data_IF_416010470174
#
_entry.id   IF_416010470174
#
_cell.length_a   1.000
_cell.length_b   1.000
_cell.length_c   1.000
_cell.angle_alpha   90.00
_cell.angle_beta   90.00
_cell.angle_gamma   90.00
#
_symmetry.space_group_name_H-M   'P 1'
#
loop_
_entity.id
_entity.type
_entity.pdbx_description
1 polymer ?
#
# COMPACT_ATOMS: atom_id res chain seq x y z
N UNK A 1 0.34 -13.32 11.85
CA UNK A 1 -0.10 -14.53 11.34
C UNK A 1 -1.34 -14.95 11.41
N UNK A 2 -1.74 -14.82 12.66
CA UNK A 2 -3.45 -15.24 12.74
C UNK A 2 -4.03 -14.19 11.91
N UNK A 3 -4.19 -13.03 12.01
CA UNK A 3 -5.13 -12.38 11.26
C UNK A 3 -5.19 -12.40 9.78
N UNK A 4 -4.12 -12.96 9.56
CA UNK A 4 -3.96 -13.74 7.76
C UNK A 4 -4.91 -14.75 7.78
N UNK A 5 -4.65 -15.66 8.32
CA UNK A 5 -5.20 -16.61 8.79
C UNK A 5 -6.52 -16.63 8.69
N UNK A 6 -7.33 -16.10 9.02
CA UNK A 6 -8.57 -15.44 9.50
C UNK A 6 -9.41 -14.81 8.67
N UNK A 7 -8.67 -13.98 7.97
CA UNK A 7 -8.60 -13.44 6.65
C UNK A 7 -9.16 -14.50 5.45
N UNK A 8 -8.03 -15.28 5.11
CA UNK A 8 -7.83 -16.21 4.22
C UNK A 8 -9.05 -17.72 4.86
N UNK A 9 -9.25 -17.68 5.97
CA UNK A 9 -10.34 -18.60 6.07
C UNK A 9 -11.35 -18.15 7.27
N UNK A 10 -12.34 -17.14 7.02
CA UNK A 10 -13.14 -16.74 7.78
C UNK A 10 -13.75 -17.29 8.86
N UNK A 11 -14.52 -19.09 8.51
CA UNK A 11 -15.04 -19.67 9.29
C UNK A 11 -13.87 -20.16 10.53
N UNK A 12 -12.50 -19.38 10.52
CA UNK A 12 -11.87 -19.61 11.72
C UNK A 12 -12.74 -18.23 12.83
N UNK A 13 -13.00 -17.22 12.67
CA UNK A 13 -13.25 -16.42 13.41
C UNK A 13 -14.28 -16.88 14.76
N UNK A 14 -14.73 -18.09 14.32
CA UNK A 14 -15.48 -18.64 15.14
C UNK A 14 -14.83 -19.55 16.06
N UNK A 15 -13.59 -19.94 15.99
CA UNK A 15 -12.64 -20.92 17.07
C UNK A 15 -12.07 -19.88 17.78
N UNK A 16 -12.16 -20.22 19.20
CA UNK A 16 -11.70 -20.00 20.41
C UNK A 16 -10.33 -20.07 20.74
N UNK A 17 -9.86 -20.87 19.42
CA UNK A 17 -8.01 -20.69 19.91
C UNK A 17 -7.44 -19.15 19.60
N UNK A 18 -8.27 -18.32 18.84
CA UNK A 18 -7.50 -16.96 18.60
C UNK A 18 -8.19 -16.22 19.72
N UNK A 19 -7.37 -15.49 19.50
CA UNK A 19 -7.47 -14.03 20.51
C UNK A 19 -8.64 -13.05 19.73
N UNK A 20 -9.35 -12.38 20.84
CA UNK A 20 -10.17 -11.78 20.19
C UNK A 20 -9.94 -9.94 19.01
N UNK A 21 -8.46 -9.97 19.87
CA UNK A 21 -8.07 -8.62 19.28
C UNK A 21 -7.57 -8.93 18.09
N UNK A 22 -7.35 -10.79 17.23
CA UNK A 22 -6.90 -10.72 15.89
C UNK A 22 -8.63 -10.94 15.19
N UNK A 23 -9.46 -11.40 16.15
CA UNK A 23 -10.64 -11.67 15.04
C UNK A 23 -10.85 -10.30 14.74
N UNK A 24 -11.20 -9.41 15.88
CA UNK A 24 -11.33 -7.59 15.70
C UNK A 24 -11.06 -7.05 14.29
N UNK A 25 -9.19 -7.35 14.17
CA UNK A 25 -8.70 -6.62 13.49
C UNK A 25 -9.42 -7.76 12.00
N UNK A 26 -9.39 -8.95 12.03
CA UNK A 26 -9.43 -9.56 10.82
C UNK A 26 -11.06 -9.27 10.12
N UNK A 27 -12.00 -9.23 11.51
CA UNK A 27 -13.46 -8.64 10.67
C UNK A 27 -13.61 -7.16 10.02
N UNK A 28 -12.28 -6.38 10.65
CA UNK A 28 -12.74 -4.91 10.48
C UNK A 28 -12.14 -4.87 9.06
N UNK A 29 -11.23 -6.04 8.66
CA UNK A 29 -10.44 -5.64 7.05
C UNK A 29 -11.08 -6.59 6.43
N UNK A 30 -11.84 -7.77 6.53
CA UNK A 30 -13.13 -8.23 5.88
C UNK A 30 -14.34 -7.04 5.34
N UNK A 31 -14.59 -6.57 6.45
CA UNK A 31 -15.77 -6.13 6.18
C UNK A 31 -15.55 -4.62 5.48
N UNK A 32 -14.20 -4.70 5.18
CA UNK A 32 -13.73 -3.36 4.22
C UNK A 32 -13.52 -3.81 2.95
N UNK A 33 -13.69 -4.88 2.37
CA UNK A 33 -13.56 -5.80 1.15
C UNK A 33 -15.14 -6.00 0.45
N UNK A 34 -14.84 -5.52 -0.71
CA UNK A 34 -16.17 -6.20 -1.25
C UNK A 34 -16.83 -8.12 -1.22
N UNK A 35 -18.04 -7.82 -1.07
CA UNK A 35 -18.45 -9.18 -0.18
C UNK A 35 -17.27 -9.89 0.87
N UNK A 36 -17.52 -9.11 1.93
CA UNK A 36 -16.78 -10.00 2.95
C UNK A 36 -15.13 -10.46 2.90
N UNK A 37 -14.83 -10.41 1.75
CA UNK A 37 -13.68 -11.28 0.87
C UNK A 37 -12.40 -10.91 0.46
N UNK A 38 -10.96 -11.00 1.04
CA UNK A 38 -9.94 -10.54 0.72
C UNK A 38 -9.34 -10.84 -0.65
N UNK A 39 -10.22 -11.64 -1.59
CA UNK A 39 -10.18 -11.52 -3.07
C UNK A 39 -10.75 -11.25 -3.80
N UNK A 40 -11.87 -10.13 -3.48
CA UNK A 40 -13.03 -8.99 -4.13
C UNK A 40 -11.52 -8.18 -4.20
N UNK A 41 -11.87 -7.08 -5.75
CA UNK A 41 -11.37 -5.98 -6.18
C UNK A 41 -11.47 -5.00 -5.43
N UNK A 42 -10.34 -4.33 -4.95
CA UNK A 42 -10.55 -3.08 -4.27
C UNK A 42 -10.32 -1.41 -5.06
N UNK A 43 -11.06 -0.97 -4.24
CA UNK A 43 -10.89 0.97 -4.92
C UNK A 43 -9.04 0.53 -5.38
N UNK A 44 -9.26 1.72 -6.83
CA UNK A 44 -7.36 1.65 -7.11
C UNK A 44 -7.17 2.38 -6.62
N UNK A 45 -6.85 3.13 -5.20
CA UNK A 45 -5.60 3.29 -4.24
C UNK A 45 -5.77 2.52 -3.03
N UNK A 46 -6.69 1.37 -3.03
CA UNK A 46 -6.12 0.27 -1.95
C UNK A 46 -7.62 -0.02 -1.32
N UNK A 47 -7.62 -0.79 -0.29
CA UNK A 47 -8.54 -1.04 1.05
C UNK A 47 -8.37 0.27 2.03
N UNK A 48 -9.81 1.03 1.62
CA UNK A 48 -10.30 2.05 2.54
C UNK A 48 -9.69 2.24 3.90
N UNK A 49 -9.68 1.17 4.75
CA UNK A 49 -9.50 1.10 5.99
C UNK A 49 -7.85 0.81 6.63
N UNK A 50 -7.55 0.57 5.16
CA UNK A 50 -5.88 -0.20 4.95
C UNK A 50 -5.18 1.45 5.36
N UNK A 51 -5.61 2.04 3.93
CA UNK A 51 -5.31 3.63 3.94
C UNK A 51 -5.54 4.71 5.22
N UNK A 52 -6.55 4.47 5.77
CA UNK A 52 -6.91 5.00 7.26
C UNK A 52 -5.83 4.02 8.52
N UNK A 53 -5.16 3.23 7.70
CA UNK A 53 -4.37 3.34 9.47
C UNK A 53 -3.08 3.39 9.03
N UNK A 54 -2.88 3.71 7.74
CA UNK A 54 -1.37 4.13 7.14
C UNK A 54 -1.83 5.72 7.27
N UNK A 55 -2.47 6.40 7.58
CA UNK A 55 -2.50 7.39 7.63
C UNK A 55 -2.34 7.85 9.14
N UNK A 56 -3.19 6.79 10.09
CA UNK A 56 -2.62 7.56 11.25
C UNK A 56 -1.03 7.21 11.74
N UNK A 57 -0.93 6.20 11.08
CA UNK A 57 0.76 5.88 11.46
C UNK A 57 1.41 7.03 10.78
N UNK A 58 1.16 7.22 9.79
CA UNK A 58 2.30 8.70 9.73
C UNK A 58 1.65 9.69 10.49
N UNK A 59 0.45 10.09 10.69
CA UNK A 59 0.34 11.13 12.02
C UNK A 59 1.00 10.85 13.19
N UNK A 60 1.21 9.39 13.76
CA UNK A 60 1.66 9.51 14.52
C UNK A 60 3.27 9.44 14.46
N UNK A 61 3.76 8.80 13.96
CA UNK A 61 5.14 8.69 13.25
C UNK A 61 5.73 9.94 13.32
N UNK A 62 5.05 11.39 12.64
CA UNK A 62 5.51 12.23 12.30
C UNK A 62 5.19 13.72 13.49
N UNK A 63 4.64 13.22 14.63
CA UNK A 63 4.59 14.15 15.71
C UNK A 63 3.30 14.69 15.75
N UNK A 64 2.47 14.19 15.04
CA UNK A 64 0.93 14.62 15.17
C UNK A 64 0.46 15.75 13.82
N UNK A 65 1.44 15.46 12.88
CA UNK A 65 1.19 16.14 11.64
C UNK A 65 0.29 15.22 10.61
N UNK A 66 -1.16 16.06 10.45
CA UNK A 66 -2.09 15.47 9.80
C UNK A 66 -1.89 14.65 8.52
N UNK A 67 -2.19 13.25 8.13
CA UNK A 67 -1.97 12.95 6.91
C UNK A 67 -3.32 12.55 6.45
N UNK A 68 -3.55 12.60 5.63
CA UNK A 68 -4.93 12.31 4.53
C UNK A 68 -4.83 11.01 4.23
N UNK A 69 -5.55 10.12 3.97
CA UNK A 69 -6.35 8.73 3.08
C UNK A 69 -5.78 8.77 2.02
N UNK A 70 -6.31 9.78 1.19
CA UNK A 70 -7.20 9.78 -0.02
C UNK A 70 -5.59 10.46 -1.09
N UNK A 71 -4.26 10.82 -0.35
CA UNK A 71 -3.21 10.86 -0.50
C UNK A 71 -2.48 9.50 -0.52
N UNK A 72 -3.45 8.71 0.13
CA UNK A 72 -2.55 7.48 0.44
C UNK A 72 -2.70 6.08 -0.87
N UNK A 73 -1.75 5.46 -1.37
CA UNK A 73 -1.58 4.63 -2.44
C UNK A 73 -1.38 3.62 -1.98
N UNK A 74 -2.04 2.34 -2.02
CA UNK A 74 -1.66 0.95 -1.76
C UNK A 74 -0.91 0.19 -3.11
N UNK A 75 0.56 -0.29 -2.70
CA UNK A 75 0.86 -0.63 -4.41
C UNK A 75 1.49 -1.86 -3.54
N UNK A 76 2.03 -2.92 -4.86
CA UNK A 76 2.62 -4.24 -4.91
C UNK A 76 3.97 -4.15 -4.36
N UNK A 77 4.13 -3.52 -3.24
CA UNK A 77 5.56 -3.17 -2.63
C UNK A 77 6.21 -1.78 -3.26
N UNK A 78 6.94 -1.29 -2.40
CA UNK A 78 7.79 -0.01 -2.84
C UNK A 78 8.21 0.20 -3.95
N UNK A 79 8.47 -1.12 -5.06
CA UNK A 79 9.39 -1.07 -6.48
C UNK A 79 8.28 -0.32 -7.28
N UNK A 80 6.65 -1.15 -7.27
CA UNK A 80 5.71 -0.55 -8.12
C UNK A 80 5.40 0.71 -8.46
N UNK A 81 5.47 1.22 -7.23
CA UNK A 81 5.50 2.62 -6.75
C UNK A 81 6.41 3.78 -6.94
N UNK A 82 7.46 3.44 -6.84
CA UNK A 82 8.82 3.75 -7.74
C UNK A 82 8.52 4.28 -9.36
N UNK A 83 8.53 2.45 -9.98
CA UNK A 83 8.36 2.57 -11.28
C UNK A 83 7.07 3.27 -11.89
N UNK A 84 5.95 3.49 -11.02
CA UNK A 84 4.62 4.42 -11.15
C UNK A 84 5.18 5.90 -11.60
N UNK A 85 5.72 6.42 -10.28
CA UNK A 85 5.60 7.79 -10.54
C UNK A 85 6.58 7.68 -11.16
N UNK A 86 7.66 7.43 -11.28
CA UNK A 86 8.80 7.81 -12.44
C UNK A 86 8.21 7.84 -14.16
N UNK A 87 7.77 6.73 -14.47
CA UNK A 87 6.47 6.58 -15.77
C UNK A 87 6.04 7.57 -15.90
N UNK A 88 5.36 8.30 -14.79
CA UNK A 88 4.06 9.38 -14.91
C UNK A 88 5.11 10.71 -15.19
N UNK A 89 5.86 10.42 -15.03
CA UNK A 89 6.87 12.15 -14.37
C UNK A 89 8.21 12.25 -15.96
N UNK A 90 8.33 10.86 -16.33
CA UNK A 90 9.00 11.23 -17.45
C UNK A 90 8.61 11.19 -18.77
N UNK A 91 8.95 12.32 -19.32
CA UNK A 91 8.00 12.66 -20.93
C UNK A 91 9.43 13.17 -21.78
N UNK A 92 9.23 13.52 -22.63
CA UNK A 92 9.98 14.16 -24.01
C UNK A 92 10.71 13.52 -24.53
N UNK A 93 11.31 13.89 -24.84
CA UNK A 93 12.94 13.63 -25.87
C UNK A 93 14.30 14.73 -26.46
N UNK A 94 15.26 14.04 -26.43
CA UNK A 94 16.00 15.07 -26.67
C UNK A 94 16.40 15.51 -25.72
N UNK A 95 16.68 17.43 -25.84
CA UNK A 95 17.28 18.12 -25.16
C UNK A 95 15.79 18.32 -24.15
N UNK A 96 14.42 17.84 -24.66
CA UNK A 96 12.90 18.22 -23.60
C UNK A 96 13.01 16.79 -22.60
N UNK A 97 13.52 15.93 -22.96
CA UNK A 97 14.23 14.61 -21.94
C UNK A 97 13.97 15.19 -20.36
N UNK A 98 12.99 14.67 -19.56
CA UNK A 98 12.96 14.95 -18.22
C UNK A 98 14.17 14.03 -17.32
N UNK A 99 14.84 15.18 -16.50
CA UNK A 99 15.72 14.72 -15.84
C UNK A 99 15.40 14.32 -14.63
N UNK A 100 16.03 13.16 -14.35
CA UNK A 100 16.09 12.24 -12.80
C UNK A 100 16.77 12.64 -12.10
N UNK A 101 17.09 13.12 -10.34
CA UNK A 101 18.16 13.57 -9.95
C UNK A 101 18.15 11.97 -9.07
N UNK A 102 19.18 11.62 -9.24
CA UNK A 102 19.67 9.79 -8.60
C UNK A 102 21.20 10.48 -7.25
N UNK A 103 20.58 10.07 -6.14
CA UNK A 103 22.01 10.07 -5.08
C UNK A 103 22.97 9.11 -5.49
N UNK A 104 24.55 9.26 -4.92
CA UNK A 104 25.51 8.21 -5.12
C UNK A 104 25.86 7.79 -3.58
N UNK A 105 26.00 6.98 -3.26
CA UNK A 105 25.35 5.58 -3.75
C UNK A 105 23.38 5.81 -3.58
N UNK A 106 23.37 4.04 -4.80
CA UNK A 106 21.92 4.03 -5.26
C UNK A 106 21.40 2.92 -5.04
N UNK A 107 20.33 2.77 -4.86
CA UNK A 107 19.25 1.67 -5.23
C UNK A 107 19.16 1.34 -6.93
N UNK A 108 19.96 0.02 -7.23
CA UNK A 108 19.80 0.01 -8.66
C UNK A 108 18.53 0.06 -9.69
N UNK A 109 17.53 0.30 -8.60
CA UNK A 109 15.89 -0.16 -8.77
C UNK A 109 16.07 1.66 -9.98
N UNK A 110 16.36 2.60 -9.26
CA UNK A 110 15.67 3.96 -9.86
C UNK A 110 16.79 3.66 -11.43
N UNK A 111 17.82 3.72 -11.67
CA UNK A 111 18.80 3.64 -12.63
C UNK A 111 17.76 2.52 -13.60
N UNK A 112 17.43 1.90 -13.37
CA UNK A 112 16.45 0.78 -14.20
C UNK A 112 15.62 1.13 -14.77
N UNK A 113 14.57 1.51 -13.90
CA UNK A 113 13.67 2.27 -14.12
C UNK A 113 13.30 3.67 -15.29
N UNK A 114 14.80 4.55 -15.05
CA UNK A 114 14.86 5.22 -15.95
C UNK A 114 15.20 5.18 -17.09
N UNK A 115 16.11 4.31 -16.99
CA UNK A 115 16.36 3.50 -18.10
C UNK A 115 15.30 2.75 -19.78
N UNK A 116 14.27 2.11 -18.78
CA UNK A 116 13.19 1.49 -19.14
C UNK A 116 12.22 2.18 -20.04
N UNK A 117 11.98 2.11 -21.61
CA UNK A 117 11.56 3.17 -22.25
C UNK A 117 10.22 2.17 -22.73
#
# INVERSE_FOLDING_TARGET
>A
RQVMALCTYPQLLDDNKFPEDAKNRARRILQSCGGNSIGAYTTSQGIDCVRQDVAKYIERRDGGIPSDPDNIYLTTGASDGIVTILKLLTAGEGLTRTGVMISIPQYPLYSASIAER
#
